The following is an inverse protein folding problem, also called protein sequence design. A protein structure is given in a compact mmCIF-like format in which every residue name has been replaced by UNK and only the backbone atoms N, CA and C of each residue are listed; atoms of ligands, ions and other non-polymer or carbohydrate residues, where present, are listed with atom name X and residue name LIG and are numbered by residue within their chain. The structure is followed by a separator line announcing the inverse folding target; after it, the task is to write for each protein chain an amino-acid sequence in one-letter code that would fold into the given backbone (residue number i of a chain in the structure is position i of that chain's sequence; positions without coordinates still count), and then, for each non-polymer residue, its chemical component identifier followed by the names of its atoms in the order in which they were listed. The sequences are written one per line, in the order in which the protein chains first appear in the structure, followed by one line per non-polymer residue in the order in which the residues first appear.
data_IF_580260091624
#
_entry.id   IF_580260091624
#
_cell.length_a   1.000
_cell.length_b   1.000
_cell.length_c   1.000
_cell.angle_alpha   90.00
_cell.angle_beta   90.00
_cell.angle_gamma   90.00
#
_symmetry.space_group_name_H-M   'P 1'
#
loop_
_entity.id
_entity.type
_entity.pdbx_description
1 polymer ?
#
# COMPACT_ATOMS: atom_id res chain seq x y z
N UNK A 1 -37.93 -7.81 3.07
CA UNK A 1 -36.97 -7.86 2.44
C UNK A 1 -35.80 -6.70 2.75
N UNK A 2 -35.54 -5.40 3.42
CA UNK A 2 -34.77 -4.64 3.53
C UNK A 2 -33.73 -4.78 5.02
N UNK A 3 -33.94 -5.82 5.63
CA UNK A 3 -33.43 -6.09 7.04
C UNK A 3 -31.96 -7.04 7.08
N UNK A 4 -31.99 -7.92 5.64
CA UNK A 4 -31.41 -8.65 5.58
C UNK A 4 -29.98 -8.78 4.55
N UNK A 5 -30.22 -7.60 4.11
CA UNK A 5 -29.26 -7.17 2.95
C UNK A 5 -28.03 -5.97 3.61
N UNK A 6 -28.76 -5.09 5.16
CA UNK A 6 -28.00 -4.90 6.11
C UNK A 6 -26.98 -5.49 7.13
N UNK A 7 -27.52 -6.87 7.42
CA UNK A 7 -26.91 -7.89 7.93
C UNK A 7 -25.89 -8.47 6.92
N UNK A 8 -25.94 -8.86 5.88
CA UNK A 8 -24.78 -9.19 4.78
C UNK A 8 -23.71 -8.10 5.22
N UNK A 9 -23.63 -6.90 5.31
CA UNK A 9 -23.04 -6.01 4.87
C UNK A 9 -21.74 -6.10 6.79
N UNK A 10 -22.74 -6.45 7.47
CA UNK A 10 -21.79 -6.03 8.94
C UNK A 10 -21.44 -7.33 8.88
N UNK A 11 -21.43 -8.62 8.42
CA UNK A 11 -20.74 -10.04 8.70
C UNK A 11 -19.49 -9.63 7.27
N UNK A 12 -19.31 -8.82 6.88
CA UNK A 12 -17.83 -8.47 5.77
C UNK A 12 -17.13 -8.12 6.02
N UNK A 13 -17.04 -7.65 7.50
CA UNK A 13 -15.91 -6.17 8.41
C UNK A 13 -15.16 -7.49 9.30
N UNK A 14 -14.11 -7.96 8.85
CA UNK A 14 -13.22 -8.24 9.64
C UNK A 14 -12.68 -7.84 11.58
N UNK A 15 -13.36 -8.31 12.34
CA UNK A 15 -12.58 -8.07 13.37
C UNK A 15 -11.71 -8.29 14.01
N UNK A 16 -10.53 -7.41 14.69
CA UNK A 16 -9.41 -7.39 14.89
C UNK A 16 -9.33 -8.09 16.25
N UNK A 17 -9.00 -9.26 16.37
CA UNK A 17 -8.82 -9.99 17.79
C UNK A 17 -7.71 -9.47 18.68
N UNK A 18 -8.10 -8.77 19.50
CA UNK A 18 -7.04 -8.66 20.72
C UNK A 18 -7.71 -7.55 21.64
N UNK A 19 -7.61 -8.17 22.97
CA UNK A 19 -7.78 -7.33 24.60
C UNK A 19 -9.19 -6.82 25.06
N UNK A 20 -9.63 -7.52 25.81
CA UNK A 20 -10.23 -6.97 26.65
C UNK A 20 -10.25 -5.69 27.17
N UNK A 21 -11.06 -4.93 26.67
CA UNK A 21 -11.59 -3.15 27.57
C UNK A 21 -12.70 -3.10 27.23
N UNK A 22 -13.29 -2.85 28.32
CA UNK A 22 -15.50 -2.89 28.78
C UNK A 22 -15.61 -2.12 27.38
N UNK A 23 -16.47 -2.45 26.80
CA UNK A 23 -17.28 -1.62 25.41
C UNK A 23 -18.45 -1.55 25.87
N UNK A 24 -18.58 -0.57 26.24
CA UNK A 24 -20.22 0.11 26.24
C UNK A 24 -21.43 -0.45 25.19
N UNK A 25 -22.12 -1.07 25.44
CA UNK A 25 -23.27 -1.66 24.15
C UNK A 25 -23.46 -0.80 23.23
N UNK A 26 -23.10 -0.14 22.48
CA UNK A 26 -23.16 0.32 20.76
C UNK A 26 -21.72 0.78 20.14
N UNK A 27 -21.98 0.20 19.38
CA UNK A 27 -21.08 -0.27 18.16
C UNK A 27 -21.40 1.24 17.38
N UNK A 28 -20.77 2.58 17.32
CA UNK A 28 -20.89 3.40 16.58
C UNK A 28 -19.93 3.10 15.17
N UNK A 29 -20.33 3.12 14.33
CA UNK A 29 -19.90 2.90 13.16
C UNK A 29 -19.41 4.32 12.11
N UNK A 30 -18.47 4.51 12.48
CA UNK A 30 -17.72 5.75 11.86
C UNK A 30 -17.67 6.09 10.27
N UNK A 31 -18.75 6.43 9.65
CA UNK A 31 -19.07 6.22 8.13
C UNK A 31 -18.48 7.98 7.75
N UNK A 32 -17.46 7.98 7.09
CA UNK A 32 -16.55 8.93 6.35
C UNK A 32 -17.38 9.43 5.58
N UNK A 33 -17.52 10.23 5.03
CA UNK A 33 -18.91 10.76 3.88
C UNK A 33 -17.78 12.09 3.47
N UNK A 34 -17.94 12.06 2.02
CA UNK A 34 -17.36 13.30 1.45
C UNK A 34 -18.98 14.24 1.41
N UNK A 35 -19.15 15.28 1.89
CA UNK A 35 -19.95 16.22 1.45
C UNK A 35 -19.60 17.32 0.10
N UNK A 36 -19.97 17.67 -0.51
CA UNK A 36 -19.96 18.19 -1.58
C UNK A 36 -20.57 19.08 -2.14
N UNK A 37 -20.71 20.72 -1.99
CA UNK A 37 -21.40 21.49 -2.61
C UNK A 37 -20.76 21.92 -4.31
N UNK A 38 -21.62 21.74 -4.85
CA UNK A 38 -21.58 22.07 -6.31
C UNK A 38 -21.70 23.45 -6.76
N UNK A 39 -22.08 24.01 -7.86
CA UNK A 39 -22.06 25.20 -8.23
C UNK A 39 -20.89 26.19 -8.48
N UNK A 40 -19.62 25.80 -8.66
CA UNK A 40 -18.37 26.49 -8.50
C UNK A 40 -17.55 25.96 -9.66
N UNK A 41 -17.44 26.95 -10.23
CA UNK A 41 -16.36 26.59 -11.36
C UNK A 41 -14.61 26.25 -10.71
N UNK A 42 -14.20 24.92 -11.20
CA UNK A 42 -12.70 25.08 -10.83
C UNK A 42 -11.67 26.01 -11.56
N UNK A 43 -10.81 26.36 -11.40
CA UNK A 43 -10.19 27.11 -12.47
C UNK A 43 -8.80 27.22 -11.17
N UNK A 44 -7.47 26.91 -12.15
CA UNK A 44 -6.23 26.85 -11.28
C UNK A 44 -5.48 25.66 -12.04
N UNK A 45 -4.14 25.22 -11.37
CA UNK A 45 -3.20 24.85 -12.04
C UNK A 45 -2.65 24.09 -11.02
N UNK A 46 -2.57 22.60 -11.42
CA UNK A 46 -1.97 21.24 -10.38
C UNK A 46 -0.84 20.47 -11.02
N UNK A 47 0.02 20.02 -10.61
CA UNK A 47 0.97 19.11 -10.52
C UNK A 47 0.48 18.03 -10.29
N UNK A 48 0.60 16.58 -11.65
CA UNK A 48 0.37 15.44 -11.94
C UNK A 48 1.65 14.67 -10.85
N UNK A 49 0.62 13.87 -9.89
CA UNK A 49 2.01 12.66 -9.51
C UNK A 49 1.94 11.57 -9.87
N UNK A 50 3.42 11.23 -9.89
CA UNK A 50 3.60 9.97 -10.72
C UNK A 50 2.52 8.68 -10.73
N UNK A 51 2.27 8.20 -11.61
CA UNK A 51 1.49 6.56 -11.60
C UNK A 51 2.05 5.27 -10.79
N UNK A 52 0.56 5.49 -9.93
CA UNK A 52 0.68 4.11 -9.52
C UNK A 52 1.09 2.94 -9.81
N UNK A 53 0.57 2.30 -11.02
CA UNK A 53 0.92 1.72 -11.92
C UNK A 53 2.19 1.71 -12.69
N UNK A 54 2.44 2.45 -12.82
CA UNK A 54 4.20 2.54 -12.59
C UNK A 54 4.88 2.18 -11.60
N UNK A 55 4.67 3.05 -10.53
CA UNK A 55 5.01 2.89 -9.72
C UNK A 55 5.56 1.51 -8.87
N UNK A 56 4.36 0.57 -8.27
CA UNK A 56 4.25 -0.30 -7.81
C UNK A 56 5.39 -1.42 -8.57
N UNK A 57 5.25 -1.90 -10.10
CA UNK A 57 6.16 -2.82 -11.03
C UNK A 57 7.75 -2.28 -10.76
N UNK A 58 7.94 -0.79 -10.84
CA UNK A 58 9.39 -0.67 -10.60
C UNK A 58 10.20 -0.23 -9.71
N UNK A 59 8.94 -0.07 -8.66
CA UNK A 59 9.69 -0.24 -6.95
C UNK A 59 9.90 -1.77 -6.85
N UNK A 60 8.63 -2.77 -7.13
CA UNK A 60 9.04 -4.53 -6.94
C UNK A 60 10.40 -5.09 -7.95
N UNK A 61 11.41 -4.10 -8.80
CA UNK A 61 12.21 -4.45 -9.97
C UNK A 61 13.33 -4.08 -9.61
N UNK A 62 12.77 -3.24 -8.58
CA UNK A 62 14.49 -2.92 -7.92
C UNK A 62 15.35 -4.20 -6.49
N UNK A 63 14.24 -5.45 -6.63
CA UNK A 63 15.27 -6.52 -6.21
C UNK A 63 15.93 -7.10 -7.18
N UNK A 64 15.91 -6.71 -8.71
CA UNK A 64 16.42 -7.37 -9.96
C UNK A 64 17.86 -6.36 -9.46
N UNK A 65 17.78 -5.44 -9.12
CA UNK A 65 18.91 -4.60 -9.32
C UNK A 65 20.29 -5.04 -8.36
N UNK A 66 21.60 -4.80 -9.14
CA UNK A 66 22.73 -5.34 -8.47
C UNK A 66 23.12 -3.80 -7.48
N UNK A 67 22.77 -2.65 -7.91
CA UNK A 67 23.15 -1.64 -7.19
C UNK A 67 22.21 -0.87 -6.62
N UNK A 68 22.02 0.19 -5.75
CA UNK A 68 20.96 0.86 -5.52
C UNK A 68 20.02 1.91 -6.65
N UNK A 69 18.83 1.84 -6.50
CA UNK A 69 17.72 2.37 -7.38
C UNK A 69 17.45 3.87 -7.02
N UNK A 70 17.66 4.94 -7.37
CA UNK A 70 16.49 6.28 -7.22
C UNK A 70 15.80 6.29 -8.27
N UNK A 71 14.10 6.09 -7.47
CA UNK A 71 12.68 6.50 -8.23
C UNK A 71 12.20 8.05 -7.90
N UNK A 72 12.36 8.41 -9.24
CA UNK A 72 12.11 10.71 -9.13
C UNK A 72 9.88 10.04 -9.11
N UNK A 73 9.80 10.98 -8.88
CA UNK A 73 7.93 11.47 -9.25
C UNK A 73 7.36 10.05 -8.65
N UNK A 74 7.86 9.58 -7.64
CA UNK A 74 6.70 8.65 -6.84
C UNK A 74 5.63 8.86 -6.31
N UNK A 75 4.44 8.23 -6.36
CA UNK A 75 3.59 8.88 -6.24
C UNK A 75 3.07 8.73 -4.21
N UNK A 76 2.80 9.92 -3.24
CA UNK A 76 2.59 9.27 -1.82
C UNK A 76 1.40 8.65 -1.55
N UNK A 77 1.02 7.26 -1.64
CA UNK A 77 0.04 6.87 -1.51
C UNK A 77 0.34 5.48 -0.89
N UNK A 78 -0.92 4.55 -0.09
CA UNK A 78 -0.77 3.76 0.80
C UNK A 78 -0.54 2.45 0.09
N UNK A 79 -0.46 2.45 -1.50
CA UNK A 79 -0.04 1.44 -2.24
C UNK A 79 1.56 1.31 -1.91
N UNK A 80 2.23 2.36 -2.56
CA UNK A 80 3.52 2.22 -2.31
C UNK A 80 3.92 2.28 -1.43
N UNK A 81 3.72 2.58 -0.40
CA UNK A 81 4.26 3.03 1.08
C UNK A 81 4.17 1.45 1.75
N UNK A 82 3.11 0.77 1.79
CA UNK A 82 3.04 -1.07 1.84
C UNK A 82 4.17 -1.74 0.95
N UNK A 83 4.80 -1.63 -0.62
CA UNK A 83 5.24 -2.34 -1.02
C UNK A 83 6.81 -1.88 -0.47
N UNK A 84 7.14 -0.71 0.07
CA UNK A 84 8.25 -0.21 0.11
C UNK A 84 8.70 -0.88 1.70
N UNK A 85 7.38 -1.18 2.33
CA UNK A 85 7.64 -2.00 4.23
C UNK A 85 7.76 -3.26 3.40
N UNK A 86 7.22 -4.16 2.63
CA UNK A 86 7.73 -4.93 2.39
C UNK A 86 9.41 -5.51 2.09
N UNK A 87 8.97 -4.43 0.86
CA UNK A 87 10.82 -4.42 0.94
C UNK A 87 11.91 -3.94 2.10
N UNK A 88 11.84 -2.98 2.74
CA UNK A 88 12.33 -3.26 4.02
C UNK A 88 12.30 -4.47 4.80
N UNK A 89 11.45 -5.23 4.91
CA UNK A 89 11.14 -6.58 5.63
C UNK A 89 11.79 -7.76 5.37
N UNK A 90 11.96 -7.40 4.23
CA UNK A 90 12.93 -8.50 2.89
C UNK A 90 14.15 -8.33 3.06
N UNK A 91 15.09 -6.80 3.58
CA UNK A 91 16.29 -6.64 4.03
C UNK A 91 16.78 -5.19 3.04
N UNK A 92 15.32 -4.98 1.87
CA UNK A 92 16.45 -3.82 1.55
C UNK A 92 16.22 -2.75 1.97
N UNK A 93 17.25 -1.73 1.72
CA UNK A 93 17.44 -0.62 2.54
C UNK A 93 16.75 0.80 1.81
N UNK A 94 15.25 1.62 1.87
CA UNK A 94 14.65 2.04 1.87
C UNK A 94 15.19 4.02 2.77
N UNK A 95 15.69 4.55 1.46
CA UNK A 95 15.83 5.84 2.08
C UNK A 95 14.96 7.10 1.22
N UNK A 96 13.85 7.36 1.94
CA UNK A 96 13.04 8.78 1.08
C UNK A 96 14.44 10.03 1.33
N UNK A 97 14.98 10.54 0.08
CA UNK A 97 15.30 11.96 -0.12
C UNK A 97 14.83 13.17 -0.48
N UNK A 98 13.49 12.86 -0.72
CA UNK A 98 12.53 14.00 -0.92
C UNK A 98 11.12 13.51 -0.65
N UNK A 99 10.09 14.70 -0.82
CA UNK A 99 8.94 14.09 -1.17
C UNK A 99 8.16 13.02 -2.38
N UNK A 100 9.11 12.76 -3.35
CA UNK A 100 8.20 12.52 -4.87
C UNK A 100 9.73 11.45 -4.90
N UNK A 101 11.07 11.43 -3.98
CA UNK A 101 11.95 10.54 -4.66
C UNK A 101 12.74 9.50 -3.48
N UNK A 102 12.50 8.45 -4.21
CA UNK A 102 13.32 7.26 -2.70
C UNK A 102 14.64 6.84 -3.66
N UNK A 103 15.23 6.18 -2.47
CA UNK A 103 16.45 5.43 -2.87
C UNK A 103 16.18 4.00 -2.35
N UNK A 104 16.59 2.96 -2.96
CA UNK A 104 16.04 1.68 -3.24
C UNK A 104 17.13 0.88 -2.74
N UNK A 105 18.16 0.33 -2.26
CA UNK A 105 19.31 -0.79 -1.93
C UNK A 105 18.85 -2.08 -1.43
N UNK A 106 18.58 -2.96 -2.76
CA UNK A 106 17.98 -4.01 -2.78
C UNK A 106 19.31 -5.15 -2.74
N UNK A 107 21.01 -4.61 -2.64
CA UNK A 107 21.68 -5.66 -2.76
C UNK A 107 21.80 -6.90 -1.41
N UNK A 108 21.27 -6.83 -0.46
CA UNK A 108 21.32 -7.48 0.79
C UNK A 108 20.15 -8.11 0.68
N UNK A 109 19.16 -7.85 -0.10
CA UNK A 109 17.74 -8.92 0.11
C UNK A 109 18.31 -10.48 -0.05
N UNK A 110 18.37 -11.21 0.78
CA UNK A 110 18.40 -12.62 0.89
C UNK A 110 17.35 -13.52 1.14
N UNK A 111 16.32 -12.71 1.39
CA UNK A 111 15.03 -14.10 1.71
C UNK A 111 13.68 -13.26 0.59
N UNK A 112 13.18 -14.47 0.26
CA UNK A 112 12.01 -14.16 -0.85
C UNK A 112 10.83 -14.51 0.34
N UNK A 113 10.86 -14.71 1.58
CA UNK A 113 9.46 -14.84 2.20
C UNK A 113 8.94 -13.22 2.58
N UNK A 114 8.12 -12.96 1.53
CA UNK A 114 7.24 -11.82 2.18
C UNK A 114 5.96 -12.49 2.72
N UNK A 115 5.93 -11.84 4.13
CA UNK A 115 4.76 -12.90 4.78
C UNK A 115 2.93 -12.39 4.41
N UNK A 116 2.24 -13.50 4.84
CA UNK A 116 1.18 -13.06 4.13
C UNK A 116 0.37 -11.88 4.24
N UNK A 117 0.46 -11.82 6.40
CA UNK A 117 -0.30 -10.33 6.76
C UNK A 117 0.31 -8.93 5.83
N UNK A 118 1.45 -8.85 5.15
CA UNK A 118 2.07 -7.66 4.13
C UNK A 118 1.37 -7.94 2.77
N UNK A 119 1.51 -8.82 1.96
CA UNK A 119 1.20 -9.17 0.89
C UNK A 119 -0.03 -9.17 0.57
N UNK A 120 -1.65 -9.61 1.85
CA UNK A 120 -2.64 -9.69 1.98
C UNK A 120 -3.31 -8.35 1.83
N UNK A 121 -2.93 -7.58 2.42
CA UNK A 121 -3.44 -5.72 2.29
C UNK A 121 -2.95 -5.26 1.05
N UNK A 122 -2.25 -5.84 -0.36
CA UNK A 122 -2.51 -4.96 -1.00
C UNK A 122 -1.90 -6.17 -2.17
N UNK A 123 -3.23 -5.71 -3.38
CA UNK A 123 -3.27 -6.41 -4.21
C UNK A 123 -2.00 -6.42 -5.40
N UNK A 124 -1.14 -5.44 -5.19
CA UNK A 124 -0.24 -4.87 -6.09
C UNK A 124 0.84 -5.99 -5.85
N UNK A 125 0.72 -6.99 -4.71
CA UNK A 125 2.04 -7.69 -3.87
C UNK A 125 2.27 -8.72 -4.85
N UNK A 126 1.76 -9.30 -6.15
CA UNK A 126 2.11 -10.25 -7.50
C UNK A 126 3.38 -9.40 -8.15
N UNK A 127 3.71 -8.79 -7.78
CA UNK A 127 5.02 -7.98 -9.01
C UNK A 127 6.05 -8.44 -7.98
N UNK A 128 6.22 -8.50 -6.64
CA UNK A 128 7.09 -9.46 -6.02
C UNK A 128 7.37 -11.03 -6.82
N UNK A 129 6.33 -11.88 -7.04
CA UNK A 129 6.59 -13.14 -7.32
C UNK A 129 7.66 -12.95 -8.77
N UNK A 130 7.02 -12.01 -9.74
CA UNK A 130 8.02 -11.96 -10.75
C UNK A 130 9.69 -11.22 -10.15
N UNK A 131 10.05 -10.14 -9.98
CA UNK A 131 10.98 -10.08 -8.95
C UNK A 131 11.66 -11.53 -8.29
N UNK A 132 11.27 -11.91 -7.25
CA UNK A 132 11.84 -12.93 -6.75
C UNK A 132 12.05 -14.07 -7.57
N UNK A 133 11.21 -14.81 -8.93
CA UNK A 133 11.43 -15.59 -9.58
C UNK A 133 13.22 -14.99 -10.03
N UNK A 134 12.91 -13.62 -11.21
CA UNK A 134 13.77 -13.48 -11.59
C UNK A 134 15.28 -13.50 -10.46
N UNK A 135 15.15 -13.04 -9.18
CA UNK A 135 16.39 -13.19 -8.45
C UNK A 135 16.65 -14.25 -7.97
N UNK A 136 16.03 -14.98 -7.42
CA UNK A 136 16.06 -16.28 -6.63
C UNK A 136 15.96 -17.67 -7.13
N UNK A 137 15.24 -17.88 -8.67
CA UNK A 137 15.10 -18.82 -9.28
C UNK A 137 15.86 -19.40 -10.42
#
# INVERSE_FOLDING_TARGET
MRGKVLYAILNQVAFPQGGRKNYSSEWVLVLCKFVITGGQTLRGELTVSGSKNAALPIVSATILAEDPCTIENIPDIADVQAMLDILRKLGAVVEELDRNTIRIDATKVSSHEATFDLVSKLRGSYYLMGAFLGRFG
#
